data_IF_205499936894
#
_entry.id   IF_205499936894
#
_cell.length_a   1.000
_cell.length_b   1.000
_cell.length_c   1.000
_cell.angle_alpha   90.00
_cell.angle_beta   90.00
_cell.angle_gamma   90.00
#
_symmetry.space_group_name_H-M   'P 1'
#
loop_
_entity.id
_entity.type
_entity.pdbx_description
1 polymer ?
#
# COMPACT_ATOMS: atom_id res chain seq x y z
N UNK A 1 22.08 -19.63 17.65
CA UNK A 1 21.72 -20.11 16.74
C UNK A 1 22.06 -21.61 16.30
N UNK A 2 21.55 -22.19 15.62
CA UNK A 2 21.78 -23.97 15.74
C UNK A 2 22.77 -24.40 14.44
N UNK A 3 23.66 -24.57 14.61
CA UNK A 3 24.51 -25.22 13.55
C UNK A 3 24.36 -25.87 12.53
N UNK A 4 22.51 -26.47 12.58
CA UNK A 4 22.17 -26.91 11.55
C UNK A 4 21.53 -25.23 10.61
N UNK A 5 21.00 -23.97 11.39
CA UNK A 5 21.06 -23.05 10.73
C UNK A 5 22.39 -22.29 10.11
N UNK A 6 23.38 -22.13 10.62
CA UNK A 6 24.25 -21.96 10.25
C UNK A 6 25.13 -22.69 8.91
N UNK A 7 24.88 -23.87 8.91
CA UNK A 7 25.32 -24.62 7.51
C UNK A 7 24.16 -24.00 6.32
N UNK A 8 23.08 -23.52 6.73
CA UNK A 8 21.86 -23.64 5.78
C UNK A 8 22.45 -21.96 5.09
N UNK A 9 22.49 -21.34 5.90
CA UNK A 9 22.87 -19.97 5.43
C UNK A 9 24.51 -19.94 5.07
N UNK A 10 25.35 -20.55 5.19
CA UNK A 10 27.07 -20.44 4.51
C UNK A 10 27.76 -19.80 5.50
N UNK A 11 27.21 -19.86 7.29
CA UNK A 11 27.87 -19.72 7.78
C UNK A 11 29.02 -20.33 9.02
N UNK A 12 29.58 -20.05 9.58
CA UNK A 12 30.84 -21.03 10.29
C UNK A 12 30.24 -21.54 11.63
N UNK A 13 29.76 -22.86 11.59
CA UNK A 13 29.33 -23.63 12.54
C UNK A 13 30.36 -23.86 13.78
N UNK A 14 31.51 -23.42 13.29
CA UNK A 14 32.75 -23.61 14.38
C UNK A 14 33.25 -21.98 14.82
N UNK A 15 32.32 -20.94 14.34
CA UNK A 15 32.79 -19.96 14.92
C UNK A 15 31.72 -18.78 15.44
N UNK A 16 31.82 -18.07 16.38
CA UNK A 16 30.59 -17.18 17.21
C UNK A 16 31.23 -16.03 16.48
N UNK A 17 29.92 -16.36 14.81
CA UNK A 17 29.71 -15.26 13.97
C UNK A 17 28.11 -14.25 14.53
N UNK A 18 27.70 -14.85 15.71
CA UNK A 18 26.68 -14.17 15.90
C UNK A 18 25.87 -12.80 15.89
N UNK A 19 26.77 -11.88 16.09
CA UNK A 19 26.74 -10.15 16.04
C UNK A 19 27.15 -10.03 14.27
N UNK A 20 27.79 -10.72 13.87
CA UNK A 20 28.44 -10.62 12.21
C UNK A 20 26.77 -9.86 11.71
N UNK A 21 27.17 -9.39 10.64
CA UNK A 21 26.09 -8.87 9.80
C UNK A 21 26.74 -8.73 8.17
N UNK A 22 26.53 -9.65 7.97
CA UNK A 22 27.50 -10.18 6.80
C UNK A 22 26.41 -9.70 5.09
N UNK A 23 25.49 -9.35 5.11
CA UNK A 23 24.69 -8.48 4.05
C UNK A 23 24.33 -7.29 3.72
N UNK A 24 24.53 -6.53 5.33
CA UNK A 24 24.96 -5.09 5.31
C UNK A 24 23.33 -4.91 5.67
N UNK A 25 22.31 -4.80 6.05
CA UNK A 25 21.35 -4.90 5.78
C UNK A 25 20.30 -3.75 7.46
N UNK A 26 21.73 -4.44 8.68
CA UNK A 26 21.72 -3.77 9.32
C UNK A 26 21.00 -4.81 10.52
N UNK A 27 20.66 -6.31 10.42
CA UNK A 27 20.50 -6.88 11.19
C UNK A 27 21.83 -8.24 11.34
N UNK A 28 21.67 -8.39 12.56
CA UNK A 28 22.59 -9.31 13.02
C UNK A 28 22.44 -10.90 12.67
N UNK A 29 23.46 -12.21 12.44
CA UNK A 29 22.63 -12.92 12.22
C UNK A 29 21.85 -13.78 13.32
N UNK A 30 22.18 -13.66 14.38
CA UNK A 30 21.64 -13.65 15.35
C UNK A 30 19.96 -13.23 15.21
N UNK A 31 19.57 -11.55 15.27
CA UNK A 31 18.54 -11.05 15.34
C UNK A 31 17.97 -11.74 14.01
N UNK A 32 17.95 -11.89 12.35
CA UNK A 32 17.96 -13.13 11.48
C UNK A 32 17.09 -14.01 11.93
N UNK A 33 18.22 -14.94 12.49
CA UNK A 33 17.90 -16.07 13.26
C UNK A 33 16.59 -16.08 13.99
N UNK A 34 15.96 -15.17 14.38
CA UNK A 34 15.05 -14.51 15.91
C UNK A 34 13.92 -14.33 14.58
N UNK A 35 14.09 -13.76 13.10
CA UNK A 35 13.36 -13.29 12.75
C UNK A 35 12.65 -14.16 11.27
N UNK A 36 13.66 -15.47 11.21
CA UNK A 36 13.67 -16.25 10.22
C UNK A 36 14.30 -15.75 8.55
N UNK A 37 14.78 -14.23 8.89
CA UNK A 37 15.11 -13.54 7.47
C UNK A 37 16.69 -14.65 7.05
N UNK A 38 17.27 -13.87 5.78
CA UNK A 38 18.40 -14.59 5.29
C UNK A 38 19.71 -13.88 5.74
N UNK A 39 20.87 -14.22 6.62
CA UNK A 39 22.00 -13.67 6.88
C UNK A 39 22.77 -13.34 5.73
N UNK A 40 22.57 -13.75 4.79
CA UNK A 40 23.33 -13.38 3.11
C UNK A 40 22.95 -13.14 2.27
N UNK A 41 21.36 -12.26 2.61
CA UNK A 41 20.22 -12.03 1.74
C UNK A 41 19.54 -10.24 2.26
N UNK A 42 20.16 -9.00 2.12
CA UNK A 42 19.78 -8.20 2.72
C UNK A 42 18.18 -7.85 2.59
N UNK A 43 17.47 -8.41 1.89
CA UNK A 43 16.40 -8.64 1.52
C UNK A 43 15.64 -9.72 1.54
N UNK A 44 15.29 -10.28 2.51
CA UNK A 44 15.03 -11.87 2.27
C UNK A 44 13.97 -12.53 1.53
N UNK A 45 12.37 -11.75 1.34
CA UNK A 45 10.96 -11.47 0.45
C UNK A 45 11.31 -10.84 -0.81
N UNK A 46 12.26 -9.93 -0.99
CA UNK A 46 12.54 -9.93 -2.39
C UNK A 46 11.74 -8.63 -2.78
N UNK A 47 10.93 -7.49 -2.23
CA UNK A 47 10.11 -6.73 -1.70
C UNK A 47 11.20 -5.70 -2.05
N UNK A 48 12.27 -5.32 -2.29
CA UNK A 48 13.21 -4.18 -2.37
C UNK A 48 13.33 -3.37 -0.95
N UNK A 49 12.89 -3.87 0.02
CA UNK A 49 13.17 -3.32 1.57
C UNK A 49 13.95 -4.28 2.26
N UNK A 50 14.94 -3.22 2.73
CA UNK A 50 16.10 -4.56 3.00
C UNK A 50 15.66 -4.44 5.15
N UNK A 51 15.74 -6.27 5.23
CA UNK A 51 15.13 -6.07 6.44
C UNK A 51 15.28 -6.00 8.09
N UNK A 52 16.50 -5.47 7.87
CA UNK A 52 16.42 -4.43 9.13
C UNK A 52 15.73 -3.34 9.14
N UNK A 53 15.13 -2.48 8.10
CA UNK A 53 14.60 -1.80 7.98
C UNK A 53 12.27 -2.13 7.76
N UNK A 54 12.48 -3.30 6.88
CA UNK A 54 11.09 -3.96 7.07
C UNK A 54 10.26 -4.68 7.96
N UNK A 55 9.44 -4.16 8.64
CA UNK A 55 8.31 -4.25 9.59
C UNK A 55 7.45 -5.62 9.04
N UNK A 56 8.54 -6.25 7.62
CA UNK A 56 7.05 -7.75 7.53
C UNK A 56 8.27 -8.08 6.78
N UNK A 57 9.77 -8.54 6.89
CA UNK A 57 10.73 -8.82 6.02
C UNK A 57 10.66 -10.06 5.33
N UNK A 58 9.45 -11.15 5.56
CA UNK A 58 9.31 -12.25 5.23
C UNK A 58 7.95 -12.35 4.35
N UNK A 59 7.39 -11.09 3.99
CA UNK A 59 5.95 -11.21 3.27
C UNK A 59 6.12 -10.14 2.54
N UNK A 60 6.55 -10.75 0.61
CA UNK A 60 6.85 -9.39 0.26
C UNK A 60 5.63 -8.35 0.10
N UNK A 61 6.10 -7.06 -0.12
CA UNK A 61 5.53 -5.66 -0.12
C UNK A 61 5.52 -5.89 -1.64
N UNK A 62 4.80 -6.90 -2.49
CA UNK A 62 4.63 -6.60 -4.07
C UNK A 62 3.83 -5.60 -4.82
N UNK A 63 4.84 -4.80 -5.54
CA UNK A 63 4.79 -3.78 -6.29
C UNK A 63 3.08 -4.57 -6.90
N UNK A 64 2.43 -3.68 -7.45
CA UNK A 64 1.40 -4.11 -7.84
C UNK A 64 2.00 -4.87 -9.43
N UNK A 65 2.35 -5.91 -9.57
CA UNK A 65 2.71 -6.08 -11.04
C UNK A 65 1.37 -6.73 -11.88
N UNK A 66 1.50 -5.49 -12.97
CA UNK A 66 0.45 -5.71 -13.38
C UNK A 66 0.90 -6.53 -14.50
N UNK A 67 0.39 -7.14 -14.72
CA UNK A 67 0.61 -9.10 -15.50
C UNK A 67 1.25 -9.04 -16.62
N UNK A 68 2.52 -9.14 -17.12
CA UNK A 68 3.42 -9.67 -17.62
C UNK A 68 3.82 -9.33 -18.86
N UNK A 69 3.59 -8.11 -19.30
CA UNK A 69 3.71 -6.19 -19.52
C UNK A 69 4.56 -5.73 -19.27
N UNK A 70 5.22 -4.76 -20.15
CA UNK A 70 6.23 -4.03 -19.73
C UNK A 70 5.90 -2.42 -18.74
N UNK A 71 4.76 -2.70 -18.25
CA UNK A 71 4.83 -2.21 -16.82
C UNK A 71 5.44 -2.78 -15.47
N UNK A 72 5.90 -3.89 -15.76
CA UNK A 72 6.89 -4.02 -14.29
C UNK A 72 7.50 -3.38 -13.52
N UNK A 73 7.61 -1.68 -13.70
CA UNK A 73 8.27 -0.78 -13.28
C UNK A 73 7.74 0.29 -13.01
N UNK A 74 6.06 0.81 -13.32
CA UNK A 74 5.43 1.38 -13.57
C UNK A 74 4.71 2.27 -13.08
N UNK A 75 5.04 2.94 -11.06
CA UNK A 75 4.71 3.45 -10.23
C UNK A 75 4.93 5.12 -10.90
N UNK A 76 3.63 5.82 -11.05
CA UNK A 76 3.41 6.58 -11.26
C UNK A 76 3.85 7.36 -9.79
N UNK A 77 4.65 8.44 -9.69
CA UNK A 77 5.40 9.03 -8.34
C UNK A 77 4.90 10.53 -9.00
N UNK A 78 4.42 10.94 -8.00
CA UNK A 78 3.63 12.73 -7.99
C UNK A 78 4.29 13.50 -6.96
N UNK A 79 4.80 14.45 -7.06
CA UNK A 79 5.36 15.59 -6.67
C UNK A 79 4.45 16.85 -5.73
N UNK A 80 3.40 16.53 -5.76
CA UNK A 80 1.99 17.37 -5.30
C UNK A 80 1.87 18.24 -6.02
N UNK A 81 2.51 18.60 -7.46
CA UNK A 81 2.08 19.53 -8.75
C UNK A 81 1.50 18.57 -9.90
N UNK A 82 1.74 17.90 -9.85
CA UNK A 82 1.82 16.28 -10.60
C UNK A 82 0.12 15.75 -10.88
N UNK A 83 -0.90 15.27 -11.88
CA UNK A 83 -1.51 14.78 -11.77
C UNK A 83 -1.75 13.90 -13.38
N UNK A 84 -2.79 12.89 -13.08
CA UNK A 84 -3.30 12.48 -14.21
C UNK A 84 -4.54 12.62 -14.68
N UNK A 85 -5.03 13.77 -15.90
CA UNK A 85 -6.02 13.43 -16.30
C UNK A 85 -6.94 12.62 -17.27
N UNK A 86 -8.05 12.06 -16.94
CA UNK A 86 -8.34 11.16 -17.95
C UNK A 86 -9.79 12.19 -18.40
N UNK A 87 -10.05 11.91 -19.94
CA UNK A 87 -11.35 12.49 -20.01
C UNK A 87 -12.49 12.01 -19.94
N UNK A 88 -13.35 13.22 -19.97
CA UNK A 88 -14.83 12.40 -19.55
C UNK A 88 -14.85 11.84 -20.58
N UNK A 89 -15.58 10.34 -20.21
CA UNK A 89 -16.80 9.52 -21.11
C UNK A 89 -18.02 9.22 -20.09
N UNK A 90 -19.02 9.00 -21.06
CA UNK A 90 -20.32 8.56 -20.80
C UNK A 90 -20.06 6.87 -20.38
N UNK A 91 -18.80 5.94 -20.35
CA UNK A 91 -18.29 4.77 -20.16
C UNK A 91 -18.23 5.00 -18.79
N UNK A 92 -17.74 6.40 -18.04
CA UNK A 92 -17.06 6.67 -16.76
C UNK A 92 -18.42 7.04 -16.08
N UNK A 93 -19.71 7.73 -16.29
CA UNK A 93 -20.77 7.71 -15.91
C UNK A 93 -21.48 6.23 -14.65
N UNK A 94 -20.80 6.05 -13.73
CA UNK A 94 -20.98 5.17 -13.08
C UNK A 94 -22.63 5.79 -12.21
N UNK A 95 -23.86 4.93 -12.16
CA UNK A 95 -24.95 5.12 -11.58
C UNK A 95 -25.35 4.58 -10.28
N UNK A 96 -24.93 3.10 -10.13
CA UNK A 96 -25.77 2.43 -9.37
C UNK A 96 -24.79 1.73 -8.41
N UNK A 97 -23.32 0.93 -8.99
CA UNK A 97 -22.69 0.85 -7.73
C UNK A 97 -21.27 1.05 -8.73
N UNK A 98 -20.10 1.51 -7.86
CA UNK A 98 -19.10 1.53 -8.67
C UNK A 98 -17.18 0.61 -7.33
N UNK A 99 -16.41 0.33 -8.02
CA UNK A 99 -15.31 0.03 -7.10
C UNK A 99 -14.19 0.88 -7.76
N UNK A 100 -13.41 1.55 -7.02
CA UNK A 100 -12.06 2.00 -6.89
C UNK A 100 -11.14 1.53 -6.27
N UNK A 101 -9.97 1.08 -6.48
CA UNK A 101 -8.92 0.47 -6.31
C UNK A 101 -7.02 0.84 -6.62
N UNK A 102 -6.39 0.88 -5.63
CA UNK A 102 -5.17 1.65 -6.06
C UNK A 102 -4.26 0.66 -5.30
N UNK A 103 -2.85 0.62 -5.40
CA UNK A 103 -1.39 0.46 -4.69
C UNK A 103 -1.01 2.13 -5.06
N UNK A 104 -0.73 2.45 -3.14
CA UNK A 104 -0.35 3.60 -2.85
C UNK A 104 0.95 3.54 -2.17
N UNK A 105 1.84 4.37 -2.70
CA UNK A 105 3.27 4.51 -1.77
C UNK A 105 2.86 5.89 -1.70
N UNK A 106 3.31 6.40 0.17
CA UNK A 106 3.35 7.43 0.61
C UNK A 106 4.69 7.26 1.23
N UNK A 107 5.67 8.17 1.03
CA UNK A 107 6.82 8.83 1.39
C UNK A 107 6.85 9.48 2.77
N UNK A 108 5.43 10.02 3.27
CA UNK A 108 5.52 10.96 4.58
C UNK A 108 3.93 10.59 4.80
N UNK A 109 3.63 11.64 6.19
CA UNK A 109 1.89 11.50 6.34
C UNK A 109 1.51 12.86 5.38
N UNK A 110 0.66 12.98 4.57
CA UNK A 110 0.16 14.14 4.52
C UNK A 110 -1.07 14.93 5.36
N UNK A 111 -0.68 16.03 5.49
CA UNK A 111 -1.16 16.92 5.98
C UNK A 111 -2.51 17.48 5.78
N UNK A 112 -2.54 17.58 4.55
CA UNK A 112 -3.29 17.92 4.14
C UNK A 112 -4.19 17.58 2.90
N UNK A 113 -5.46 17.17 2.11
CA UNK A 113 -5.64 16.63 0.89
C UNK A 113 -5.32 16.13 0.40
N UNK A 114 -4.98 14.97 -0.48
CA UNK A 114 -3.92 14.13 -1.41
C UNK A 114 -4.84 13.50 -1.89
N UNK A 115 -5.49 13.91 -3.10
CA UNK A 115 -6.03 13.04 -3.81
C UNK A 115 -5.58 11.84 -4.58
N UNK A 116 -6.22 10.86 -4.64
CA UNK A 116 -5.88 9.51 -5.43
C UNK A 116 -6.43 9.24 -6.67
N UNK A 117 -7.95 9.22 -6.53
CA UNK A 117 -8.73 9.35 -7.47
C UNK A 117 -10.20 10.51 -7.67
N UNK A 118 -10.58 10.58 -8.69
CA UNK A 118 -11.99 11.30 -8.16
C UNK A 118 -12.70 11.75 -9.54
N UNK A 119 -13.70 11.88 -9.29
CA UNK A 119 -14.73 12.96 -10.18
C UNK A 119 -15.33 13.39 -9.56
N UNK A 120 -15.25 15.31 -10.27
CA UNK A 120 -16.60 16.23 -9.43
C UNK A 120 -17.63 16.63 -10.61
N UNK A 121 -18.73 16.18 -10.05
CA UNK A 121 -19.82 16.53 -10.82
C UNK A 121 -20.32 17.71 -10.23
N UNK A 122 -20.44 18.73 -10.35
CA UNK A 122 -21.49 19.81 -9.61
C UNK A 122 -22.94 19.41 -9.35
N UNK A 123 -23.44 20.12 -7.59
CA UNK A 123 -24.32 19.26 -7.86
C UNK A 123 -25.73 19.77 -8.20
N UNK A 124 -25.81 19.71 -9.45
CA UNK A 124 -26.68 20.02 -10.35
C UNK A 124 -26.55 18.55 -11.39
N UNK A 125 -25.72 18.46 -11.59
CA UNK A 125 -25.79 16.93 -12.59
C UNK A 125 -26.02 16.04 -12.39
N UNK A 126 -26.35 15.17 -13.48
CA UNK A 126 -27.12 13.89 -13.09
C UNK A 126 -26.20 13.17 -12.87
N UNK A 127 -25.03 13.20 -13.11
CA UNK A 127 -23.93 11.97 -12.69
C UNK A 127 -23.22 12.14 -11.26
N UNK A 128 -22.48 10.93 -10.96
CA UNK A 128 -21.86 10.80 -9.18
C UNK A 128 -20.55 11.29 -9.57
N UNK A 129 -20.77 12.31 -8.12
CA UNK A 129 -19.39 12.51 -7.47
C UNK A 129 -18.69 11.64 -6.28
N UNK A 130 -18.05 10.93 -6.71
CA UNK A 130 -16.82 10.60 -5.80
C UNK A 130 -15.42 10.92 -6.03
N UNK A 131 -14.61 10.49 -4.48
CA UNK A 131 -13.75 11.04 -4.22
C UNK A 131 -12.91 10.11 -3.24
N UNK A 132 -11.70 10.16 -3.60
CA UNK A 132 -10.73 9.10 -2.92
C UNK A 132 -9.47 9.50 -2.90
N UNK A 133 -9.05 9.43 -1.55
CA UNK A 133 -7.95 10.69 -0.85
C UNK A 133 -7.21 10.10 0.53
N UNK A 134 -6.32 10.88 0.78
CA UNK A 134 -5.75 10.87 2.08
C UNK A 134 -6.42 12.35 2.52
N UNK A 135 -7.00 12.18 3.40
CA UNK A 135 -7.42 13.37 3.90
C UNK A 135 -6.93 13.59 5.88
N UNK A 136 -6.22 14.61 6.33
CA UNK A 136 -5.46 14.60 7.33
C UNK A 136 -5.21 13.42 7.80
N UNK A 137 -3.38 12.67 7.24
CA UNK A 137 -3.72 11.44 7.23
C UNK A 137 -4.24 10.08 7.11
N UNK A 138 -5.22 10.41 6.59
CA UNK A 138 -6.19 8.88 6.98
C UNK A 138 -6.79 9.09 5.43
N UNK A 139 -6.83 7.96 5.54
CA UNK A 139 -7.63 7.06 3.80
C UNK A 139 -8.97 7.55 4.09
N UNK A 140 -9.91 8.32 3.51
CA UNK A 140 -11.37 8.84 2.75
C UNK A 140 -11.59 8.83 1.83
N UNK A 141 -12.90 8.03 1.54
CA UNK A 141 -13.89 7.96 0.27
C UNK A 141 -14.90 9.08 0.63
N UNK A 142 -15.45 9.72 -0.78
CA UNK A 142 -16.57 10.56 -0.66
C UNK A 142 -17.80 9.74 -1.92
N UNK A 143 -18.62 10.05 -1.72
CA UNK A 143 -19.72 9.35 -2.45
C UNK A 143 -21.36 10.21 -2.44
N UNK A 144 -21.31 10.77 -3.39
CA UNK A 144 -22.76 11.32 -3.82
C UNK A 144 -24.53 10.34 -4.62
N UNK A 145 -25.13 11.00 -3.95
CA UNK A 145 -25.49 11.63 -3.37
C UNK A 145 -25.78 12.21 -2.14
N UNK A 146 -26.03 11.39 -0.90
CA UNK A 146 -25.67 11.68 0.48
C UNK A 146 -24.42 12.42 0.67
N UNK A 147 -23.38 12.04 0.29
CA UNK A 147 -21.94 12.79 0.07
C UNK A 147 -21.30 11.54 1.89
N UNK A 148 -21.93 10.32 1.62
CA UNK A 148 -21.23 9.76 2.52
C UNK A 148 -19.48 9.56 2.84
N UNK A 149 -19.35 9.58 4.01
CA UNK A 149 -17.79 9.77 4.09
C UNK A 149 -17.25 8.90 4.98
N UNK A 150 -16.74 7.10 4.64
CA UNK A 150 -16.32 6.55 5.34
C UNK A 150 -14.69 6.35 5.11
N UNK A 151 -14.21 6.73 6.53
CA UNK A 151 -12.71 7.33 6.79
C UNK A 151 -12.15 6.01 7.52
N UNK A 152 -11.10 6.04 7.44
CA UNK A 152 -9.93 5.40 8.20
C UNK A 152 -9.63 5.82 9.58
N UNK A 153 -10.35 4.83 10.60
CA UNK A 153 -9.59 5.23 12.06
C UNK A 153 -8.18 5.53 12.30
N UNK A 154 -7.33 4.98 11.46
CA UNK A 154 -5.71 4.51 11.84
C UNK A 154 -5.31 5.56 10.58
N UNK A 155 -3.60 6.23 10.91
CA UNK A 155 -3.15 7.25 9.93
C UNK A 155 -2.77 6.43 9.10
N UNK A 156 -2.71 6.58 7.52
CA UNK A 156 -2.47 6.05 6.31
C UNK A 156 -0.78 5.26 6.46
N UNK A 157 -0.43 4.27 6.52
CA UNK A 157 0.77 3.57 6.12
C UNK A 157 2.10 4.79 5.41
N UNK A 158 3.22 4.79 5.96
CA UNK A 158 4.00 5.15 4.53
C UNK A 158 5.27 4.67 4.67
N UNK A 159 6.14 4.55 3.67
CA UNK A 159 7.39 4.09 3.28
C UNK A 159 7.22 2.19 3.03
N UNK A 160 5.65 2.10 2.66
CA UNK A 160 5.33 0.77 2.34
C UNK A 160 4.25 0.60 0.63
N UNK A 161 4.48 0.09 0.31
CA UNK A 161 2.70 -0.79 -0.58
C UNK A 161 2.07 -0.27 0.28
N UNK A 162 0.62 0.01 -0.11
CA UNK A 162 -1.07 -0.04 0.67
C UNK A 162 -1.57 -0.64 -0.50
N UNK A 163 -2.37 -1.59 -0.66
CA UNK A 163 -3.37 -1.65 -1.50
C UNK A 163 -4.97 -1.08 -0.84
N UNK A 164 -5.75 -0.27 -1.70
CA UNK A 164 -6.84 0.36 -1.05
C UNK A 164 -8.01 0.39 -1.97
N UNK A 165 -9.01 -0.21 -1.34
CA UNK A 165 -9.78 0.44 -1.94
C UNK A 165 -11.43 0.91 -1.89
N UNK A 166 -12.37 1.96 -2.50
CA UNK A 166 -13.55 2.13 -1.96
C UNK A 166 -14.53 1.32 -2.69
N UNK A 167 -15.73 0.96 -2.41
CA UNK A 167 -16.84 0.67 -3.13
C UNK A 167 -18.09 0.92 -2.59
N UNK A 168 -18.75 1.31 -3.16
CA UNK A 168 -20.55 1.76 -3.44
C UNK A 168 -21.25 0.42 -4.08
N UNK A 169 -22.37 0.10 -3.48
CA UNK A 169 -23.21 -1.01 -4.10
C UNK A 169 -24.48 -0.85 -4.20
N UNK A 170 -24.63 1.16 -4.03
CA UNK A 170 -26.18 1.46 -4.42
C UNK A 170 -26.54 1.92 -2.83
N UNK A 171 -26.37 1.56 -1.67
CA UNK A 171 -26.86 1.59 -0.08
C UNK A 171 -25.73 1.64 0.82
N UNK A 172 -24.21 1.06 0.52
CA UNK A 172 -23.14 1.05 1.60
C UNK A 172 -22.37 1.75 0.86
N UNK A 173 -21.11 2.43 1.26
CA UNK A 173 -20.03 2.72 0.91
C UNK A 173 -18.98 2.35 1.91
N UNK A 174 -17.75 1.63 1.49
CA UNK A 174 -16.84 0.76 1.87
C UNK A 174 -15.47 1.57 1.91
N UNK A 175 -15.05 0.94 2.89
CA UNK A 175 -13.31 1.16 2.35
C UNK A 175 -12.53 -0.03 2.99
N UNK A 176 -11.71 0.32 2.39
CA UNK A 176 -10.52 -1.27 2.50
C UNK A 176 -9.16 -0.78 2.31
N UNK A 177 -8.03 -1.42 3.25
CA UNK A 177 -6.65 -1.43 3.58
C UNK A 177 -6.02 -2.59 3.57
N UNK A 178 -5.23 -3.30 2.89
CA UNK A 178 -4.74 -4.41 1.98
C UNK A 178 -5.62 -5.86 2.52
N UNK A 179 -6.73 -5.38 1.72
CA UNK A 179 -7.80 -6.39 1.80
C UNK A 179 -8.64 -6.22 3.02
N UNK A 180 -8.97 -5.93 3.89
CA UNK A 180 -9.84 -5.62 5.18
C UNK A 180 -10.14 -4.53 4.69
N UNK A 181 -11.69 -4.66 5.59
CA UNK A 181 -12.27 -3.60 4.91
C UNK A 181 -12.32 -2.95 6.88
N UNK A 182 -12.41 -1.83 6.65
CA UNK A 182 -12.00 -0.66 7.86
C UNK A 182 -13.02 0.36 8.44
N UNK A 183 -14.40 0.62 7.10
CA UNK A 183 -15.37 1.08 6.90
C UNK A 183 -16.46 0.99 6.20
N UNK A 184 -17.53 1.14 6.95
CA UNK A 184 -18.71 0.57 6.01
C UNK A 184 -20.05 1.68 6.75
N UNK A 185 -20.47 2.41 5.63
CA UNK A 185 -21.45 3.69 6.31
C UNK A 185 -22.65 3.45 4.91
N UNK A 186 -23.29 3.87 5.63
CA UNK A 186 -24.84 3.61 4.80
C UNK A 186 -25.51 4.82 4.30
N UNK A 187 -26.00 4.80 2.51
CA UNK A 187 -25.86 5.86 1.90
C UNK A 187 -27.33 6.30 1.77
#
# INVERSE_FOLDING_TARGET
MSDAYEIAFNLDPFHNDANEDPDGDGLTNLQEFQRGTNPRNPDTDGDGVPDGIDPKPLVANHRPVAGTGSLASQALSFDGNDFVQVPSSASLNLQSALTLEAWIFADGTPANQQGIMGTWDDNNGPFRTYLFWIQSGRLEFLISPSFARPTDTIAFPVNRWVHVAATYDGAFARLYRDGTNISSIAT
#
